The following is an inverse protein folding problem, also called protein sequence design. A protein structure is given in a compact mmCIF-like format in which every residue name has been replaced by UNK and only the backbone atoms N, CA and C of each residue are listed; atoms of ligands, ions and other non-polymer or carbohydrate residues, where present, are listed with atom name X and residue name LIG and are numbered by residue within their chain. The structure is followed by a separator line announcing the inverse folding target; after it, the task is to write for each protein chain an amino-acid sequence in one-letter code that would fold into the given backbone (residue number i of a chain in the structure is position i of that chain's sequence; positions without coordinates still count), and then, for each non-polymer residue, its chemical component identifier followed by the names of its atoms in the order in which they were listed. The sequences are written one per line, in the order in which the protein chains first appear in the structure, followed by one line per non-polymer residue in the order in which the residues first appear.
data_IF_585398337254
#
_entry.id   IF_585398337254
#
_cell.length_a   1.000
_cell.length_b   1.000
_cell.length_c   1.000
_cell.angle_alpha   90.00
_cell.angle_beta   90.00
_cell.angle_gamma   90.00
#
_symmetry.space_group_name_H-M   'P 1'
#
loop_
_entity.id
_entity.type
_entity.pdbx_description
1 polymer ?
#
# COMPACT_ATOMS: atom_id res chain seq x y z
N UNK A 1 -3.43 10.75 17.45
CA UNK A 1 -2.84 9.62 17.51
C UNK A 1 -2.06 8.84 16.03
N UNK A 2 -0.84 8.47 16.13
CA UNK A 2 -0.31 7.95 15.28
C UNK A 2 -0.46 6.11 14.93
N UNK A 3 -0.17 5.85 13.50
CA UNK A 3 -0.54 4.05 13.71
C UNK A 3 0.06 3.91 12.39
N UNK A 4 1.09 3.19 13.12
CA UNK A 4 2.37 2.33 12.05
C UNK A 4 1.05 1.27 11.59
N UNK A 5 1.20 0.90 10.22
CA UNK A 5 0.84 0.42 8.80
C UNK A 5 1.59 0.60 7.70
N UNK A 6 1.22 -0.69 6.71
CA UNK A 6 1.67 -1.22 5.55
C UNK A 6 0.98 -0.32 4.68
N UNK A 7 1.66 0.04 3.45
CA UNK A 7 0.70 0.27 1.99
C UNK A 7 1.82 -0.21 1.20
N UNK A 8 1.22 -0.82 0.29
CA UNK A 8 1.57 -1.18 -1.02
C UNK A 8 1.65 -0.05 -2.15
N UNK A 9 2.79 0.20 -2.65
CA UNK A 9 2.89 1.32 -3.66
C UNK A 9 3.47 1.05 -4.86
N UNK A 10 3.21 1.69 -6.20
CA UNK A 10 3.65 1.68 -7.27
C UNK A 10 5.31 2.04 -7.05
N UNK A 11 6.10 1.31 -7.91
CA UNK A 11 7.52 1.79 -8.24
C UNK A 11 7.34 2.16 -9.62
N UNK A 12 7.74 3.14 -9.96
CA UNK A 12 7.87 3.58 -11.00
C UNK A 12 9.70 3.93 -11.94
N UNK A 13 9.60 4.10 -13.29
CA UNK A 13 11.26 3.95 -13.98
C UNK A 13 11.94 4.96 -13.08
N UNK A 14 11.04 5.71 -12.53
CA UNK A 14 12.77 6.75 -12.34
C UNK A 14 12.83 6.43 -10.82
N UNK A 15 12.46 5.60 -10.32
CA UNK A 15 12.45 5.19 -8.79
C UNK A 15 11.81 5.61 -7.73
N UNK A 16 10.90 6.50 -8.23
CA UNK A 16 9.88 7.37 -7.10
C UNK A 16 8.79 6.50 -6.61
N UNK A 17 8.38 6.30 -5.99
CA UNK A 17 7.02 5.94 -5.51
C UNK A 17 5.73 6.67 -5.97
N UNK A 18 4.94 5.97 -6.38
CA UNK A 18 3.54 6.45 -6.49
C UNK A 18 2.05 5.58 -5.93
N UNK A 19 0.30 5.84 -5.86
CA UNK A 19 0.00 5.66 -5.88
C UNK A 19 -0.34 3.81 -6.53
N UNK A 20 -1.50 3.03 -6.53
CA UNK A 20 -1.49 2.16 -7.68
C UNK A 20 -2.62 2.06 -8.60
N UNK A 21 -3.56 3.06 -8.09
CA UNK A 21 -4.89 3.52 -9.13
C UNK A 21 -5.03 5.13 -9.40
N UNK A 22 -5.62 5.64 -8.30
CA UNK A 22 -6.34 6.93 -8.11
C UNK A 22 -4.79 7.97 -7.94
N UNK A 23 -5.15 8.93 -8.60
CA UNK A 23 -4.15 9.98 -8.99
C UNK A 23 -2.21 9.66 -9.27
N UNK A 24 -2.46 8.23 -10.38
CA UNK A 24 -1.06 7.44 -10.16
C UNK A 24 0.33 8.38 -10.69
N UNK A 25 0.19 9.77 -11.39
CA UNK A 25 1.17 10.49 -11.59
C UNK A 25 1.79 11.45 -10.39
N UNK A 26 0.79 11.25 -8.97
CA UNK A 26 1.66 11.83 -7.56
C UNK A 26 2.84 11.24 -7.42
N UNK A 27 3.99 11.49 -6.87
CA UNK A 27 5.13 11.66 -6.40
C UNK A 27 5.00 11.24 -4.67
N UNK A 28 5.01 10.37 -4.68
CA UNK A 28 4.98 10.28 -2.99
C UNK A 28 6.56 10.19 -2.66
N UNK A 29 7.05 11.50 -1.54
CA UNK A 29 8.31 11.26 -1.06
C UNK A 29 8.03 10.38 0.04
N UNK A 30 9.24 9.82 0.07
CA UNK A 30 9.56 9.42 1.83
C UNK A 30 10.00 10.18 3.04
N UNK A 31 9.89 10.37 4.11
CA UNK A 31 9.82 11.13 4.91
C UNK A 31 9.31 11.79 5.27
N UNK A 32 8.63 12.80 4.51
CA UNK A 32 7.63 13.60 4.38
C UNK A 32 5.95 12.98 4.62
N UNK A 33 5.17 14.27 5.35
CA UNK A 33 3.46 14.34 5.67
C UNK A 33 2.60 14.10 4.26
N UNK A 34 1.87 13.75 4.04
CA UNK A 34 1.34 14.14 2.69
C UNK A 34 0.44 13.82 3.23
N UNK A 35 -0.97 15.56 3.14
CA UNK A 35 -2.16 14.77 3.57
C UNK A 35 -3.00 14.01 2.22
N UNK A 36 -4.35 13.67 2.80
CA UNK A 36 -4.85 12.79 1.84
C UNK A 36 -5.54 13.89 0.56
N UNK A 37 -5.76 13.64 -0.30
CA UNK A 37 -6.29 14.39 -1.58
C UNK A 37 -7.40 13.25 -1.74
N UNK A 38 -8.61 14.20 -2.16
CA UNK A 38 -10.22 13.14 -2.73
C UNK A 38 -10.68 13.36 -4.33
N UNK A 39 -9.79 12.24 -5.04
CA UNK A 39 -10.07 12.72 -6.34
C UNK A 39 -11.24 11.59 -6.85
N UNK A 40 -12.40 12.14 -7.50
CA UNK A 40 -13.27 11.19 -8.02
C UNK A 40 -12.92 10.80 -9.22
N UNK A 41 -13.08 9.22 -9.33
CA UNK A 41 -12.58 8.61 -10.54
C UNK A 41 -13.72 7.09 -11.20
N UNK A 42 -14.19 7.55 -12.10
CA UNK A 42 -15.08 6.70 -12.55
C UNK A 42 -14.53 5.04 -12.29
N UNK A 43 -15.56 4.29 -12.30
CA UNK A 43 -15.33 2.79 -11.92
C UNK A 43 -14.64 2.33 -10.23
N UNK A 44 -14.10 3.61 -9.36
CA UNK A 44 -13.39 3.94 -8.31
C UNK A 44 -14.93 3.90 -6.95
N UNK A 45 -15.16 3.23 -5.95
CA UNK A 45 -15.89 3.53 -4.96
C UNK A 45 -14.79 5.00 -4.30
N UNK A 46 -15.93 5.79 -4.31
CA UNK A 46 -15.45 7.42 -3.24
C UNK A 46 -15.46 6.93 -2.33
N UNK A 47 -13.94 6.64 -1.54
CA UNK A 47 -12.85 6.65 -0.38
C UNK A 47 -12.04 7.41 -0.29
N UNK A 48 -12.50 8.70 0.29
CA UNK A 48 -11.25 9.96 0.83
C UNK A 48 -10.34 9.39 1.61
N UNK A 49 -9.10 9.20 1.41
CA UNK A 49 -7.86 9.01 2.37
C UNK A 49 -7.08 8.19 2.37
N UNK A 50 -5.91 8.02 2.67
CA UNK A 50 -4.54 7.03 2.67
C UNK A 50 -5.31 6.08 3.37
N UNK A 51 -5.37 4.68 2.32
CA UNK A 51 -5.50 3.57 2.64
C UNK A 51 -4.47 3.10 2.91
N UNK A 52 -4.61 1.95 4.29
CA UNK A 52 -3.49 1.13 4.56
C UNK A 52 -3.52 -0.34 5.42
N UNK A 53 -3.03 -1.28 4.91
CA UNK A 53 -3.09 -2.60 5.79
C UNK A 53 -2.67 -2.20 7.09
N UNK A 54 -2.97 -3.39 8.30
CA UNK A 54 -2.04 -3.06 9.37
C UNK A 54 -0.96 -4.61 8.94
N UNK A 55 -1.18 -5.20 8.07
CA UNK A 55 -0.24 -5.99 7.53
C UNK A 55 0.82 -6.27 6.21
N UNK A 56 1.69 -6.35 6.15
CA UNK A 56 2.43 -6.43 4.42
C UNK A 56 1.50 -7.36 3.74
N UNK A 57 0.10 -7.31 3.76
CA UNK A 57 -0.79 -8.55 3.30
C UNK A 57 -1.64 -7.96 2.70
N UNK A 58 -2.33 -8.44 1.28
CA UNK A 58 -3.35 -8.14 0.28
C UNK A 58 -3.27 -9.13 -0.70
N UNK A 59 -3.87 -10.46 -0.48
CA UNK A 59 -3.55 -11.21 -1.56
C UNK A 59 -4.55 -10.86 -3.13
N UNK A 60 -5.35 -9.93 -2.68
CA UNK A 60 -5.73 -9.39 -4.25
C UNK A 60 -5.14 -8.83 -4.86
N UNK A 61 -3.94 -8.41 -4.45
CA UNK A 61 -3.04 -7.03 -5.19
C UNK A 61 -2.07 -8.02 -5.85
N UNK A 62 -1.72 -8.03 -7.28
CA UNK A 62 -0.02 -8.15 -7.96
C UNK A 62 0.43 -7.35 -6.94
N UNK A 63 1.87 -8.14 -6.69
CA UNK A 63 3.04 -7.49 -6.17
C UNK A 63 4.24 -6.99 -7.02
N UNK A 64 3.72 -7.24 -8.69
CA UNK A 64 4.83 -7.01 -10.02
C UNK A 64 5.17 -5.31 -10.17
N UNK A 65 5.85 -4.76 -9.60
CA UNK A 65 6.52 -3.37 -10.36
C UNK A 65 6.21 -2.98 -8.80
N UNK A 66 5.52 -3.30 -8.08
CA UNK A 66 4.97 -2.79 -6.49
C UNK A 66 5.73 -3.04 -5.24
N UNK A 67 6.26 -1.96 -4.30
CA UNK A 67 6.91 -2.88 -2.95
C UNK A 67 6.05 -2.17 -1.89
N UNK A 68 5.91 -3.33 -0.87
CA UNK A 68 5.37 -2.84 0.70
C UNK A 68 6.06 -1.26 1.18
N UNK A 69 5.52 -0.66 1.64
CA UNK A 69 6.24 0.30 2.58
C UNK A 69 5.18 0.26 4.09
N UNK A 70 6.25 0.67 4.76
CA UNK A 70 5.52 0.69 6.04
C UNK A 70 5.37 2.30 5.65
N UNK A 71 4.42 2.65 6.71
CA UNK A 71 4.10 4.02 6.40
C UNK A 71 3.44 4.34 8.22
N UNK A 72 3.46 5.74 8.46
CA UNK A 72 2.82 6.30 9.65
C UNK A 72 1.32 6.77 9.24
N UNK A 73 1.02 7.03 9.94
CA UNK A 73 -0.81 7.59 9.30
C UNK A 73 -1.52 8.67 10.62
N UNK A 74 -2.00 9.67 10.45
CA UNK A 74 -2.46 10.54 11.52
C UNK A 74 -4.18 10.10 10.98
N UNK A 75 -4.98 10.84 12.09
CA UNK A 75 -6.35 10.78 11.78
C UNK A 75 -7.07 9.56 10.96
N UNK A 76 -6.61 8.27 11.45
CA UNK A 76 -6.88 7.20 10.92
C UNK A 76 -8.14 6.34 11.75
N UNK A 77 -9.08 6.27 10.49
CA UNK A 77 -10.28 4.97 11.08
C UNK A 77 -9.83 3.44 10.62
N UNK A 78 -9.91 2.73 11.57
CA UNK A 78 -10.10 0.87 11.35
C UNK A 78 -11.27 0.72 10.43
N UNK A 79 -10.96 -0.47 9.68
CA UNK A 79 -11.88 -1.10 9.30
C UNK A 79 -11.53 -2.07 9.05
N UNK A 80 -12.50 -3.29 8.70
CA UNK A 80 -12.52 -4.65 8.47
C UNK A 80 -12.62 -5.03 7.18
N UNK A 81 -11.49 -5.68 6.27
CA UNK A 81 -11.86 -6.35 4.51
C UNK A 81 -11.73 -8.18 5.21
N UNK A 82 -12.57 -8.63 4.07
CA UNK A 82 -12.16 -10.21 4.37
C UNK A 82 -10.19 -10.26 4.26
N UNK A 83 -10.41 -11.56 4.82
CA UNK A 83 -8.85 -11.92 4.48
C UNK A 83 -8.43 -12.07 3.24
N UNK A 84 -9.17 -12.52 2.24
CA UNK A 84 -8.67 -12.28 0.87
C UNK A 84 -8.35 -11.02 0.73
N UNK A 85 -8.63 -9.88 1.25
CA UNK A 85 -8.12 -8.25 0.93
C UNK A 85 -7.43 -8.32 2.06
N UNK A 86 -6.71 -8.76 2.71
CA UNK A 86 -5.70 -8.55 3.86
C UNK A 86 -6.29 -8.12 5.13
N UNK A 87 -7.55 -8.53 5.49
CA UNK A 87 -8.01 -7.91 6.99
C UNK A 87 -8.13 -6.95 7.34
N UNK A 88 -7.24 -6.78 8.40
CA UNK A 88 -7.82 -5.10 9.03
C UNK A 88 -7.22 -4.47 8.26
N UNK A 89 -7.73 -2.96 7.83
CA UNK A 89 -7.23 -1.53 7.16
C UNK A 89 -7.63 -0.52 7.65
N UNK A 90 -7.02 0.73 7.45
CA UNK A 90 -6.57 1.77 8.07
C UNK A 90 -7.25 2.74 6.95
N UNK A 91 -7.93 3.55 6.91
CA UNK A 91 -8.07 5.12 6.19
C UNK A 91 -7.87 6.19 6.92
N UNK A 92 -6.72 7.20 5.64
CA UNK A 92 -6.45 7.93 7.20
C UNK A 92 -5.76 9.53 6.37
N UNK A 93 -5.83 10.84 7.31
CA UNK A 93 -6.22 12.57 6.71
C UNK A 93 -4.26 12.65 6.31
N UNK A 94 -3.75 11.93 7.02
CA UNK A 94 -1.87 12.44 6.98
C UNK A 94 -1.34 10.82 6.58
N UNK A 95 -0.57 10.52 5.60
CA UNK A 95 0.25 9.55 5.90
C UNK A 95 1.89 10.09 5.75
N UNK A 96 2.67 8.89 6.07
CA UNK A 96 4.22 9.90 6.09
C UNK A 96 4.91 8.24 5.49
N UNK A 97 5.51 8.12 4.54
CA UNK A 97 6.32 7.11 4.09
C UNK A 97 7.49 7.00 5.33
N UNK A 98 7.80 5.86 6.06
CA UNK A 98 9.49 5.40 6.13
C UNK A 98 10.17 4.71 5.66
N UNK A 99 9.73 3.60 5.11
CA UNK A 99 10.89 2.54 4.59
C UNK A 99 10.35 1.87 3.46
N UNK A 100 10.67 1.17 2.60
CA UNK A 100 10.32 -0.05 1.64
C UNK A 100 10.65 -1.54 2.22
N UNK A 101 9.84 -2.44 2.44
CA UNK A 101 9.89 -3.12 3.44
C UNK A 101 10.62 -4.78 2.60
N UNK A 102 11.61 -4.89 2.93
CA UNK A 102 12.19 -6.52 2.46
C UNK A 102 11.13 -7.32 3.17
N UNK A 103 10.50 -8.13 1.77
CA UNK A 103 9.55 -9.01 2.87
C UNK A 103 10.74 -10.05 2.19
N UNK A 104 10.99 -11.31 3.18
CA UNK A 104 11.63 -12.40 2.81
C UNK A 104 10.74 -12.97 1.48
N UNK A 105 11.36 -13.98 1.15
CA UNK A 105 11.55 -14.13 -0.66
C UNK A 105 11.16 -15.53 -0.24
N UNK A 106 9.97 -16.12 -0.47
CA UNK A 106 9.32 -17.32 -0.29
C UNK A 106 10.40 -18.23 -1.33
N UNK A 107 11.18 -19.57 -0.80
CA UNK A 107 11.98 -20.25 -1.71
C UNK A 107 10.99 -20.74 -3.04
N UNK A 108 11.33 -20.24 -4.05
CA UNK A 108 10.83 -20.83 -5.43
C UNK A 108 11.01 -22.48 -5.22
N UNK A 109 9.42 -23.25 -5.00
CA UNK A 109 9.51 -24.76 -5.00
C UNK A 109 10.12 -24.78 -6.45
N UNK A 110 11.55 -25.48 -6.32
CA UNK A 110 11.94 -25.98 -7.70
C UNK A 110 10.92 -27.23 -7.80
N UNK A 111 10.48 -27.16 -8.90
CA UNK A 111 9.63 -28.26 -9.38
C UNK A 111 10.60 -29.27 -10.43
N UNK A 112 11.21 -30.12 -9.78
CA UNK A 112 12.28 -31.12 -10.29
C UNK A 112 10.91 -31.90 -10.60
N UNK A 113 10.79 -31.83 -12.25
CA UNK A 113 10.20 -33.08 -12.80
C UNK A 113 11.48 -33.77 -12.94
N UNK A 114 11.98 -34.68 -12.51
CA UNK A 114 11.78 -36.48 -12.77
C UNK A 114 10.13 -37.32 -13.16
N UNK A 115 10.50 -37.45 -15.17
CA UNK A 115 10.20 -38.71 -14.99
C UNK A 115 10.26 -37.96 -16.67
#
# INVERSE_FOLDING_TARGET
MIIRAYKLMRVRKDGTLGPLFINPRQRIPVMKWLRAESHRTPGFAYRPGWHACSEPVAPHLSKRGRVWCQVLLRGAAKHHRPESQGGLWYTAKWMKVMSIVLLPVKPEKINDSHD
#
